data_IF_737983784669
#
_entry.id   IF_737983784669
#
_cell.length_a   1.000
_cell.length_b   1.000
_cell.length_c   1.000
_cell.angle_alpha   90.00
_cell.angle_beta   90.00
_cell.angle_gamma   90.00
#
_symmetry.space_group_name_H-M   'P 1'
#
loop_
_entity.id
_entity.type
_entity.pdbx_description
1 polymer ?
#
# COMPACT_ATOMS: atom_id res chain seq x y z
N UNK A 1 -2.31 -15.01 67.71
CA UNK A 1 -3.74 -14.95 67.01
C UNK A 1 -4.13 -13.91 66.38
N UNK A 2 -3.85 -12.39 67.09
CA UNK A 2 -4.47 -11.40 66.23
C UNK A 2 -4.00 -10.82 64.87
N UNK A 3 -2.47 -11.38 64.59
CA UNK A 3 -1.77 -10.36 63.95
C UNK A 3 -2.56 -11.21 62.12
N UNK A 4 -2.85 -12.47 62.58
CA UNK A 4 -3.07 -13.65 61.22
C UNK A 4 -4.74 -13.23 60.53
N UNK A 5 -5.44 -12.54 61.43
CA UNK A 5 -6.79 -12.08 61.21
C UNK A 5 -6.31 -10.57 59.95
N UNK A 6 -5.85 -10.02 60.75
CA UNK A 6 -5.83 -8.55 60.11
C UNK A 6 -5.21 -8.59 58.67
N UNK A 7 -3.98 -9.77 58.36
CA UNK A 7 -3.40 -10.20 57.04
C UNK A 7 -4.40 -10.74 56.33
N UNK A 8 -5.43 -12.12 56.88
CA UNK A 8 -6.83 -12.30 56.26
C UNK A 8 -7.50 -11.00 55.46
N UNK A 9 -7.93 -10.37 56.63
CA UNK A 9 -9.23 -9.21 56.20
C UNK A 9 -8.53 -8.62 55.00
N UNK A 10 -7.33 -7.93 55.16
CA UNK A 10 -6.52 -7.20 54.08
C UNK A 10 -6.47 -8.04 52.89
N UNK A 11 -5.90 -9.10 52.56
CA UNK A 11 -5.75 -10.23 51.69
C UNK A 11 -7.49 -9.97 50.59
N UNK A 12 -8.24 -10.15 51.67
CA UNK A 12 -9.84 -10.80 50.97
C UNK A 12 -9.82 -9.16 50.37
N UNK A 13 -9.57 -8.05 51.24
CA UNK A 13 -9.78 -6.66 50.97
C UNK A 13 -9.18 -6.47 49.26
N UNK A 14 -7.66 -6.79 49.07
CA UNK A 14 -6.53 -6.47 48.10
C UNK A 14 -7.75 -7.15 46.95
N UNK A 15 -7.83 -8.73 47.47
CA UNK A 15 -8.69 -9.23 46.04
C UNK A 15 -10.27 -8.76 46.09
N UNK A 16 -11.05 -8.58 46.61
CA UNK A 16 -11.98 -7.50 46.58
C UNK A 16 -12.01 -6.37 45.61
N UNK A 17 -10.46 -5.47 46.14
CA UNK A 17 -10.67 -4.26 45.60
C UNK A 17 -9.83 -4.94 43.83
N UNK A 18 -8.95 -6.00 43.34
CA UNK A 18 -8.35 -6.24 42.57
C UNK A 18 -9.44 -6.94 41.54
N UNK A 19 -10.83 -7.37 42.49
CA UNK A 19 -11.81 -8.32 41.51
C UNK A 19 -12.63 -6.92 41.08
N UNK A 20 -13.12 -6.47 41.95
CA UNK A 20 -13.64 -5.00 41.27
C UNK A 20 -13.34 -4.09 40.16
N UNK A 21 -11.79 -3.95 40.04
CA UNK A 21 -10.62 -3.61 38.96
C UNK A 21 -10.81 -4.34 37.75
N UNK A 22 -10.97 -5.87 37.44
CA UNK A 22 -10.87 -6.87 37.15
C UNK A 22 -12.38 -6.79 35.78
N UNK A 23 -13.62 -6.23 36.82
CA UNK A 23 -14.82 -6.05 36.39
C UNK A 23 -15.45 -5.36 35.49
N UNK A 24 -14.78 -4.16 35.24
CA UNK A 24 -14.78 -2.85 34.61
C UNK A 24 -13.85 -2.84 33.62
N UNK A 25 -13.77 -4.13 32.88
CA UNK A 25 -13.53 -3.94 31.09
C UNK A 25 -14.54 -4.22 30.58
N UNK A 26 -15.58 -3.05 30.21
CA UNK A 26 -16.62 -2.79 29.58
C UNK A 26 -16.49 -3.29 28.46
N UNK A 27 -16.60 -4.82 27.82
CA UNK A 27 -16.80 -4.65 26.34
C UNK A 27 -17.13 -3.49 25.50
N UNK A 28 -16.20 -2.62 24.60
CA UNK A 28 -16.49 -1.46 23.89
C UNK A 28 -17.93 -1.80 23.17
N UNK A 29 -18.29 -1.09 23.43
CA UNK A 29 -20.07 -1.37 22.80
C UNK A 29 -19.35 -1.01 21.49
N UNK A 30 -19.67 -2.24 20.36
CA UNK A 30 -19.79 -2.15 18.78
C UNK A 30 -20.27 -0.36 18.52
N UNK A 31 -19.05 0.56 17.96
CA UNK A 31 -20.05 1.52 17.16
C UNK A 31 -21.42 1.50 16.48
N UNK A 32 -22.08 1.91 17.04
CA UNK A 32 -23.75 2.38 16.34
C UNK A 32 -23.75 2.40 14.81
N UNK A 33 -24.17 1.79 14.10
CA UNK A 33 -24.17 2.52 12.39
C UNK A 33 -25.17 3.31 12.44
N UNK A 34 -24.81 4.53 11.65
CA UNK A 34 -25.84 5.72 11.76
C UNK A 34 -26.64 5.19 10.41
N UNK A 35 -25.65 5.03 9.22
CA UNK A 35 -26.57 4.87 7.92
C UNK A 35 -25.21 3.90 7.17
N UNK A 36 -26.66 3.34 6.01
CA UNK A 36 -26.16 2.27 5.31
C UNK A 36 -26.13 3.09 4.02
N UNK A 37 -25.64 2.74 2.71
CA UNK A 37 -26.09 3.52 1.76
C UNK A 37 -25.86 2.88 0.35
N UNK A 38 -26.50 2.23 -0.18
CA UNK A 38 -26.20 1.40 -1.84
C UNK A 38 -26.29 2.48 -3.00
N UNK A 39 -25.83 3.16 -4.09
CA UNK A 39 -25.86 3.76 -4.78
C UNK A 39 -25.38 2.40 -5.89
N UNK A 40 -26.35 2.84 -7.19
CA UNK A 40 -25.99 1.33 -7.90
C UNK A 40 -27.22 1.91 -9.11
N UNK A 41 -27.29 0.87 -9.82
CA UNK A 41 -27.99 -0.05 -10.34
C UNK A 41 -28.13 -1.30 -10.61
N UNK A 42 -28.36 -2.11 -12.40
CA UNK A 42 -28.73 -3.25 -12.20
C UNK A 42 -27.33 -4.14 -12.83
N UNK A 43 -26.60 -3.17 -12.83
CA UNK A 43 -25.20 -3.84 -13.06
C UNK A 43 -24.21 -3.19 -12.31
N UNK A 44 -22.75 -3.58 -12.47
CA UNK A 44 -22.26 -3.75 -11.59
C UNK A 44 -21.57 -2.29 -11.69
N UNK A 45 -21.37 -1.50 -10.21
CA UNK A 45 -21.07 -0.73 -9.40
C UNK A 45 -20.26 -0.45 -8.26
N UNK A 46 -18.86 0.16 -8.56
CA UNK A 46 -17.43 -0.12 -7.11
C UNK A 46 -17.40 1.63 -6.52
N UNK A 47 -17.00 1.55 -5.61
CA UNK A 47 -16.56 2.51 -4.71
C UNK A 47 -14.98 2.31 -4.26
N UNK A 48 -14.42 3.12 -4.85
CA UNK A 48 -12.71 3.13 -4.27
C UNK A 48 -12.15 4.05 -3.58
N UNK A 49 -12.66 5.23 -3.78
CA UNK A 49 -12.43 5.98 -3.10
C UNK A 49 -13.45 7.16 -2.07
N UNK A 50 -13.07 7.44 -0.74
CA UNK A 50 -14.24 8.50 0.21
C UNK A 50 -13.32 9.19 0.35
N UNK A 51 -13.95 10.85 0.31
CA UNK A 51 -13.03 11.89 1.13
C UNK A 51 -13.61 12.83 1.67
N UNK A 52 -14.05 13.31 3.09
CA UNK A 52 -14.86 14.29 3.45
C UNK A 52 -14.47 15.64 3.11
N UNK A 53 -15.84 16.01 2.64
CA UNK A 53 -15.76 18.03 2.17
C UNK A 53 -16.05 18.56 3.44
N UNK A 54 -15.02 19.60 2.96
CA UNK A 54 -14.78 20.87 3.70
C UNK A 54 -15.78 21.28 4.39
N UNK A 55 -17.19 21.28 3.19
CA UNK A 55 -18.96 22.05 3.87
C UNK A 55 -19.30 20.80 4.43
N UNK A 56 -18.83 19.72 4.75
CA UNK A 56 -20.02 18.40 5.28
C UNK A 56 -19.94 17.26 4.53
N UNK A 57 -20.14 16.13 4.77
CA UNK A 57 -20.68 15.35 3.68
C UNK A 57 -19.37 14.55 2.70
N UNK A 58 -19.71 13.91 1.52
CA UNK A 58 -19.03 13.08 1.50
C UNK A 58 -18.89 12.61 -0.07
N UNK A 59 -17.35 13.06 -0.91
CA UNK A 59 -17.55 13.04 -2.30
C UNK A 59 -16.39 11.32 -2.56
N UNK A 60 -17.11 10.78 -3.85
CA UNK A 60 -16.72 8.95 -3.70
C UNK A 60 -16.79 9.16 -5.19
N UNK A 61 -15.61 8.51 -4.97
CA UNK A 61 -14.95 7.99 -6.88
C UNK A 61 -15.31 6.54 -7.03
N UNK A 62 -15.23 6.31 -7.86
CA UNK A 62 -15.81 4.78 -8.41
C UNK A 62 -15.82 4.56 -9.59
N UNK A 63 -16.91 3.29 -9.86
CA UNK A 63 -17.03 2.74 -11.57
C UNK A 63 -18.00 2.33 -11.15
N UNK A 64 -19.67 3.30 -12.40
CA UNK A 64 -20.34 2.19 -12.95
C UNK A 64 -20.72 2.01 -14.01
N UNK A 65 -20.94 0.79 -13.89
CA UNK A 65 -21.95 0.29 -15.81
C UNK A 65 -23.22 0.40 -15.69
N UNK A 66 -23.58 0.34 -14.45
CA UNK A 66 -25.15 0.70 -14.58
C UNK A 66 -25.92 2.26 -14.96
N UNK A 67 -24.80 3.27 -14.64
CA UNK A 67 -25.14 4.75 -15.63
C UNK A 67 -23.97 4.96 -16.60
N UNK A 68 -23.47 4.18 -17.00
CA UNK A 68 -23.01 4.34 -18.14
C UNK A 68 -22.83 5.08 -19.35
N UNK A 69 -22.59 5.80 -20.24
CA UNK A 69 -22.70 6.43 -21.72
C UNK A 69 -22.62 5.45 -23.14
N UNK A 70 -20.92 4.67 -22.45
CA UNK A 70 -20.71 3.84 -23.62
C UNK A 70 -21.45 2.83 -24.00
N UNK A 71 -20.48 1.62 -24.78
CA UNK A 71 -20.94 0.27 -25.12
C UNK A 71 -21.50 -0.19 -23.66
N UNK A 72 -22.69 -0.99 -23.67
CA UNK A 72 -23.07 -1.95 -23.12
C UNK A 72 -22.27 -2.51 -21.87
N UNK A 73 -22.19 -2.72 -20.72
CA UNK A 73 -21.26 -3.31 -20.19
C UNK A 73 -19.94 -2.81 -19.87
N UNK A 74 -19.59 -1.84 -20.36
CA UNK A 74 -18.13 -0.93 -20.19
C UNK A 74 -18.91 0.17 -19.14
N UNK A 75 -17.95 -0.09 -17.98
CA UNK A 75 -18.02 1.37 -16.51
C UNK A 75 -18.19 2.21 -17.33
N UNK A 76 -18.14 3.70 -16.68
CA UNK A 76 -17.55 4.50 -16.67
C UNK A 76 -17.29 5.04 -14.95
N UNK A 77 -16.63 6.09 -15.14
CA UNK A 77 -15.89 6.40 -14.18
C UNK A 77 -16.65 7.27 -13.29
N UNK A 78 -17.01 7.02 -11.61
CA UNK A 78 -18.18 7.83 -11.09
C UNK A 78 -17.45 8.58 -10.11
N UNK A 79 -18.38 9.80 -10.11
CA UNK A 79 -18.30 10.82 -9.19
C UNK A 79 -19.37 10.64 -8.21
N UNK A 80 -19.98 10.64 -6.91
CA UNK A 80 -20.95 10.53 -6.44
C UNK A 80 -20.57 11.79 -5.22
N UNK A 81 -21.51 12.72 -5.03
CA UNK A 81 -21.24 13.79 -4.03
C UNK A 81 -22.92 13.52 -2.92
N UNK A 82 -22.71 12.89 -2.19
CA UNK A 82 -23.65 12.57 -0.34
C UNK A 82 -23.65 13.98 0.58
N UNK A 83 -24.60 13.67 1.15
CA UNK A 83 -24.43 14.74 2.76
C UNK A 83 -24.00 13.85 3.73
N UNK A 84 -23.84 14.90 5.10
CA UNK A 84 -23.93 14.49 6.00
C UNK A 84 -24.13 13.09 6.29
N UNK A 85 -24.70 12.73 6.01
CA UNK A 85 -26.57 11.31 6.54
C UNK A 85 -26.51 10.49 5.49
N UNK A 86 -25.49 10.81 4.15
CA UNK A 86 -25.14 9.64 3.11
C UNK A 86 -26.13 9.90 1.84
N UNK A 87 -27.32 10.41 2.06
CA UNK A 87 -27.94 11.41 0.98
C UNK A 87 -27.54 11.67 -0.41
N UNK A 88 -27.71 11.40 -1.49
CA UNK A 88 -27.57 11.89 -2.95
C UNK A 88 -27.39 12.77 -3.02
N UNK A 89 -26.74 13.48 -3.14
CA UNK A 89 -26.86 14.86 -3.79
C UNK A 89 -26.73 15.28 -4.97
N UNK A 90 -25.82 14.37 -5.73
CA UNK A 90 -25.55 14.59 -7.32
C UNK A 90 -24.65 13.27 -7.49
N UNK A 91 -24.74 12.94 -8.94
CA UNK A 91 -23.82 11.96 -9.18
C UNK A 91 -23.32 11.78 -10.36
N UNK A 92 -22.13 11.70 -11.02
CA UNK A 92 -21.78 12.20 -12.33
C UNK A 92 -20.79 10.89 -13.10
N UNK A 93 -21.10 10.15 -14.09
CA UNK A 93 -20.19 9.58 -14.78
C UNK A 93 -19.45 10.60 -15.92
N UNK A 94 -17.83 10.07 -15.97
CA UNK A 94 -17.07 10.54 -16.74
C UNK A 94 -16.59 9.27 -17.96
N UNK A 95 -16.73 9.39 -19.19
CA UNK A 95 -16.15 8.28 -19.84
C UNK A 95 -16.75 8.40 -21.21
N UNK A 96 -16.21 7.23 -22.02
CA UNK A 96 -16.22 7.45 -23.77
C UNK A 96 -16.86 6.18 -23.86
N UNK A 97 -16.44 5.45 -25.39
CA UNK A 97 -17.07 4.27 -25.66
C UNK A 97 -17.30 2.98 -25.03
N UNK A 98 -15.73 3.01 -24.53
CA UNK A 98 -14.55 1.83 -23.99
C UNK A 98 -14.82 2.39 -22.42
N UNK A 99 -14.26 1.47 -21.74
CA UNK A 99 -14.35 1.60 -20.28
C UNK A 99 -13.43 2.64 -19.73
N UNK A 100 -13.45 3.32 -18.64
CA UNK A 100 -13.28 4.34 -17.86
C UNK A 100 -13.49 3.81 -15.97
N UNK A 101 -12.06 4.20 -15.54
CA UNK A 101 -12.49 3.93 -14.44
C UNK A 101 -11.80 5.24 -13.24
N UNK A 102 -12.87 5.64 -12.47
CA UNK A 102 -12.26 6.25 -11.34
C UNK A 102 -11.98 5.87 -10.01
N UNK A 103 -10.63 6.22 -9.78
CA UNK A 103 -10.15 5.62 -8.71
C UNK A 103 -10.12 6.29 -7.64
N UNK A 104 -9.30 7.71 -7.51
CA UNK A 104 -9.54 8.53 -6.56
C UNK A 104 -10.14 9.91 -6.81
N UNK A 105 -10.61 10.86 -5.99
CA UNK A 105 -11.03 11.85 -5.73
C UNK A 105 -10.61 12.64 -4.50
N UNK A 106 -9.94 14.18 -4.44
CA UNK A 106 -10.43 14.67 -3.52
C UNK A 106 -10.66 16.45 -3.84
N UNK A 107 -11.22 16.75 -2.85
CA UNK A 107 -12.00 18.38 -2.65
C UNK A 107 -10.90 18.92 -2.99
N UNK A 108 -10.64 20.17 -3.88
CA UNK A 108 -9.76 21.30 -4.34
C UNK A 108 -10.13 22.04 -3.08
N UNK A 109 -9.26 23.01 -3.12
CA UNK A 109 -9.37 24.73 -1.94
C UNK A 109 -10.56 25.47 -2.61
N UNK A 110 -10.64 25.62 -3.53
CA UNK A 110 -11.93 26.49 -4.25
C UNK A 110 -13.01 25.36 -3.56
N UNK A 111 -13.06 24.37 -3.27
CA UNK A 111 -14.33 23.70 -3.48
C UNK A 111 -14.89 22.36 -4.50
N UNK A 112 -14.31 22.86 -5.56
CA UNK A 112 -14.19 21.57 -6.48
C UNK A 112 -13.78 20.72 -6.49
N UNK A 113 -13.75 19.60 -6.99
CA UNK A 113 -13.31 18.03 -7.48
C UNK A 113 -12.56 17.60 -8.35
N UNK A 114 -11.51 17.15 -7.80
CA UNK A 114 -10.82 16.37 -8.91
C UNK A 114 -10.95 14.79 -8.90
N UNK A 115 -10.92 14.11 -10.03
CA UNK A 115 -11.00 12.64 -9.85
C UNK A 115 -9.54 11.95 -10.67
N UNK A 116 -9.39 11.13 -10.42
CA UNK A 116 -7.99 10.43 -11.47
C UNK A 116 -8.20 8.53 -11.51
N UNK A 117 -7.85 8.11 -12.50
CA UNK A 117 -8.12 6.60 -12.75
C UNK A 117 -7.31 6.53 -14.11
N UNK A 118 -8.18 5.57 -14.86
CA UNK A 118 -7.77 5.84 -16.37
C UNK A 118 -9.05 5.82 -17.21
N UNK A 119 -8.46 6.16 -18.84
CA UNK A 119 -9.49 6.28 -19.20
C UNK A 119 -9.01 5.74 -21.06
N UNK A 120 -9.69 4.67 -22.10
CA UNK A 120 -9.54 3.68 -22.57
C UNK A 120 -10.19 4.45 -24.03
N UNK A 121 -9.75 5.68 -24.38
CA UNK A 121 -9.84 6.26 -25.90
C UNK A 121 -9.64 5.69 -27.02
N UNK A 122 -8.74 4.89 -26.76
CA UNK A 122 -8.03 4.08 -28.34
C UNK A 122 -8.28 2.80 -28.10
N UNK A 123 -8.88 1.73 -26.94
CA UNK A 123 -8.99 1.06 -26.39
C UNK A 123 -7.93 0.53 -25.56
N UNK A 124 -6.90 1.23 -25.22
CA UNK A 124 -5.75 1.14 -24.10
C UNK A 124 -5.65 1.86 -22.86
N UNK A 125 -5.14 1.68 -21.95
CA UNK A 125 -5.51 2.30 -20.44
C UNK A 125 -4.17 3.20 -20.64
N UNK A 126 -4.73 4.45 -20.54
CA UNK A 126 -4.21 6.08 -20.71
C UNK A 126 -4.95 6.52 -19.20
N UNK A 127 -4.03 6.67 -18.13
CA UNK A 127 -3.70 7.87 -17.67
C UNK A 127 -4.48 9.01 -17.82
N UNK A 128 -5.81 9.32 -16.31
CA UNK A 128 -6.94 10.10 -16.56
C UNK A 128 -6.71 11.01 -14.85
N UNK A 129 -6.73 12.32 -15.91
CA UNK A 129 -7.20 13.66 -14.21
C UNK A 129 -8.46 14.26 -14.70
N UNK A 130 -9.12 14.03 -14.47
CA UNK A 130 -10.61 15.58 -14.42
C UNK A 130 -10.82 16.30 -13.55
N UNK A 131 -11.11 17.36 -13.63
CA UNK A 131 -11.38 18.44 -12.33
C UNK A 131 -12.73 18.94 -13.13
N UNK A 132 -13.59 19.14 -12.05
CA UNK A 132 -14.70 19.13 -11.96
C UNK A 132 -15.18 20.57 -11.06
N UNK A 133 -16.80 21.14 -11.64
CA UNK A 133 -17.17 22.47 -10.48
C UNK A 133 -17.82 21.30 -9.42
N UNK A 134 -18.02 22.32 -8.00
CA UNK A 134 -19.30 21.83 -6.75
C UNK A 134 -20.31 21.40 -7.38
N UNK A 135 -20.63 21.07 -8.60
CA UNK A 135 -21.96 20.28 -9.04
C UNK A 135 -21.40 19.16 -9.82
N UNK A 136 -20.45 18.93 -10.06
CA UNK A 136 -19.59 17.62 -10.86
C UNK A 136 -19.52 17.86 -12.17
N UNK A 137 -19.69 19.25 -12.58
CA UNK A 137 -19.93 19.33 -14.22
C UNK A 137 -18.08 19.57 -14.74
N UNK A 138 -17.75 18.92 -15.36
CA UNK A 138 -15.75 18.82 -15.95
C UNK A 138 -15.95 20.38 -16.17
N UNK A 139 -14.57 20.81 -15.58
CA UNK A 139 -13.62 21.74 -15.70
C UNK A 139 -12.74 21.57 -16.89
N UNK A 140 -12.29 20.86 -16.70
CA UNK A 140 -11.01 19.80 -17.77
C UNK A 140 -11.11 18.43 -17.71
N UNK A 141 -10.66 17.94 -18.51
CA UNK A 141 -10.79 16.53 -18.03
C UNK A 141 -8.80 16.40 -19.23
N UNK A 142 -7.77 15.73 -18.69
CA UNK A 142 -6.49 15.67 -19.09
C UNK A 142 -6.56 14.12 -19.32
N UNK A 143 -5.69 13.59 -20.73
CA UNK A 143 -5.46 12.17 -20.42
C UNK A 143 -3.79 12.15 -20.96
N UNK A 144 -3.19 11.64 -20.06
CA UNK A 144 -1.47 11.41 -20.59
C UNK A 144 -1.01 10.96 -21.79
N UNK A 145 0.30 12.40 -22.55
CA UNK A 145 -0.03 11.30 -23.59
C UNK A 145 1.18 10.90 -23.87
N UNK A 146 1.38 9.85 -23.00
CA UNK A 146 2.63 8.75 -22.58
C UNK A 146 2.57 8.12 -21.85
N UNK A 147 2.18 6.94 -22.23
CA UNK A 147 2.37 5.57 -21.72
C UNK A 147 1.53 4.33 -22.55
N UNK A 148 2.00 3.25 -22.90
CA UNK A 148 1.35 1.91 -23.32
C UNK A 148 1.55 1.12 -22.44
N UNK A 149 0.89 0.11 -22.43
CA UNK A 149 0.49 -1.38 -22.23
C UNK A 149 0.86 -2.42 -21.17
N UNK A 150 -0.53 -3.08 -20.78
CA UNK A 150 -0.26 -3.91 -20.09
C UNK A 150 0.24 -3.49 -18.42
N UNK A 151 -0.81 -2.95 -18.16
CA UNK A 151 -1.02 -3.76 -16.45
C UNK A 151 -2.40 -2.35 -16.03
N UNK A 152 -3.03 -3.04 -15.26
CA UNK A 152 -4.41 -2.32 -13.96
C UNK A 152 -3.67 -1.67 -12.73
N UNK A 153 -2.90 -0.45 -12.59
CA UNK A 153 -2.23 0.15 -11.99
C UNK A 153 -2.82 1.04 -11.34
N UNK A 154 -3.65 1.55 -9.95
CA UNK A 154 -4.34 2.27 -9.16
C UNK A 154 -4.15 3.40 -9.49
N UNK A 155 -3.87 4.57 -10.48
CA UNK A 155 -3.72 5.95 -10.43
C UNK A 155 -4.14 6.91 -9.00
N UNK A 156 -3.49 7.16 -8.20
CA UNK A 156 -3.55 7.59 -7.13
C UNK A 156 -2.83 9.60 -7.18
N UNK A 157 -3.45 10.48 -7.91
CA UNK A 157 -2.70 11.99 -7.67
C UNK A 157 -2.72 12.30 -6.76
N UNK A 158 -1.87 12.69 -5.59
CA UNK A 158 -1.72 13.33 -4.79
C UNK A 158 -1.56 14.74 -4.77
N UNK A 159 -2.74 15.75 -4.34
CA UNK A 159 -2.56 17.11 -4.38
C UNK A 159 -0.96 17.84 -3.49
N UNK A 160 -0.64 18.41 -4.15
CA UNK A 160 0.60 19.51 -3.92
C UNK A 160 0.16 20.67 -3.02
N UNK A 161 1.19 20.57 -1.89
CA UNK A 161 0.98 22.05 -1.76
C UNK A 161 0.88 23.75 -2.70
N UNK A 162 1.35 23.35 -3.48
CA UNK A 162 0.91 24.77 -4.44
C UNK A 162 -0.30 24.66 -5.25
N UNK A 163 -1.27 23.37 -4.90
CA UNK A 163 -1.87 23.46 -5.31
C UNK A 163 -2.60 22.23 -6.50
N UNK A 164 -1.52 22.29 -6.97
CA UNK A 164 -1.54 21.10 -8.15
C UNK A 164 -1.39 19.44 -7.80
N UNK A 165 -0.96 18.58 -8.97
CA UNK A 165 -1.10 17.18 -8.49
C UNK A 165 0.24 16.24 -8.93
N UNK A 166 0.37 15.68 -7.95
CA UNK A 166 1.73 14.61 -8.32
C UNK A 166 1.04 13.26 -8.48
N UNK A 167 1.75 12.43 -9.66
CA UNK A 167 1.13 11.36 -9.97
C UNK A 167 2.41 10.33 -10.06
N UNK A 168 2.39 9.29 -9.22
CA UNK A 168 3.89 7.75 -9.71
C UNK A 168 2.76 6.99 -10.43
N UNK A 169 3.96 6.68 -11.56
CA UNK A 169 3.45 5.79 -12.50
C UNK A 169 4.39 5.14 -12.48
N UNK A 170 4.20 3.95 -14.37
CA UNK A 170 5.88 3.35 -14.71
C UNK A 170 5.76 3.55 -16.06
N UNK A 171 7.10 3.34 -16.96
CA UNK A 171 6.99 3.84 -18.17
C UNK A 171 8.03 2.53 -18.77
N UNK A 172 7.40 1.82 -20.01
CA UNK A 172 7.75 0.89 -20.56
C UNK A 172 8.94 1.14 -21.08
N UNK A 173 10.15 0.48 -21.73
CA UNK A 173 11.66 0.59 -22.13
C UNK A 173 11.67 -0.30 -22.92
N UNK A 174 11.84 -1.06 -24.22
CA UNK A 174 12.13 -1.90 -25.13
C UNK A 174 13.43 -1.49 -24.83
N UNK A 175 13.92 -2.77 -24.30
CA UNK A 175 15.32 -3.18 -24.42
C UNK A 175 16.07 -4.29 -25.42
N UNK A 176 15.29 -4.78 -26.57
CA UNK A 176 15.38 -5.63 -27.80
C UNK A 176 14.59 -6.62 -28.04
N UNK A 177 14.89 -7.75 -28.81
CA UNK A 177 14.29 -8.81 -29.62
C UNK A 177 14.34 -9.98 -29.30
N UNK A 178 13.49 -10.83 -29.29
CA UNK A 178 13.78 -12.62 -28.99
C UNK A 178 12.87 -13.38 -29.51
N UNK A 179 13.35 -13.72 -30.93
CA UNK A 179 12.26 -14.90 -31.23
C UNK A 179 10.72 -13.67 -31.27
N UNK A 180 10.80 -13.41 -31.75
CA UNK A 180 9.41 -12.43 -32.28
C UNK A 180 8.62 -11.72 -30.71
N UNK A 181 9.37 -11.76 -29.70
CA UNK A 181 8.86 -11.58 -28.33
C UNK A 181 9.76 -9.91 -27.79
N UNK A 182 8.96 -9.17 -28.02
CA UNK A 182 9.84 -7.73 -27.84
C UNK A 182 9.80 -7.49 -25.92
N UNK A 183 10.98 -7.36 -26.11
CA UNK A 183 11.53 -7.29 -24.32
C UNK A 183 11.92 -5.66 -23.71
N UNK A 184 10.73 -5.48 -22.90
CA UNK A 184 10.36 -4.60 -21.94
C UNK A 184 10.90 -4.43 -20.62
N UNK A 185 11.52 -3.24 -20.11
CA UNK A 185 11.90 -2.75 -19.55
C UNK A 185 11.20 -1.81 -18.75
N UNK A 186 10.91 -1.89 -17.07
CA UNK A 186 9.73 -1.14 -16.82
C UNK A 186 10.83 0.17 -15.51
N UNK A 187 10.78 1.11 -15.94
CA UNK A 187 10.94 2.60 -14.89
C UNK A 187 9.87 3.23 -14.50
N UNK A 188 10.43 3.80 -13.41
CA UNK A 188 9.26 4.48 -12.18
C UNK A 188 9.16 6.22 -13.41
N UNK A 189 7.94 6.34 -13.57
CA UNK A 189 8.24 7.73 -13.77
C UNK A 189 7.16 8.70 -12.49
N UNK A 190 7.50 9.87 -12.33
CA UNK A 190 6.56 11.12 -11.55
C UNK A 190 6.23 12.69 -12.28
N UNK A 191 5.00 12.32 -12.48
CA UNK A 191 4.50 13.45 -13.45
C UNK A 191 3.79 14.57 -12.10
N UNK A 192 4.15 15.72 -12.71
CA UNK A 192 3.85 17.14 -11.66
C UNK A 192 2.96 17.96 -13.03
N UNK A 193 1.78 18.19 -12.06
CA UNK A 193 0.73 18.84 -13.03
C UNK A 193 0.29 20.15 -11.79
N UNK A 194 -0.17 21.31 -12.68
CA UNK A 194 -0.63 22.37 -12.05
C UNK A 194 -1.85 22.16 -11.32
N UNK A 195 -2.59 23.04 -10.91
CA UNK A 195 -4.24 23.09 -10.39
C UNK A 195 -4.87 23.01 -11.88
N UNK A 196 -4.63 23.51 -12.97
CA UNK A 196 -5.26 23.37 -14.60
C UNK A 196 -5.29 22.33 -14.80
N UNK A 197 -4.39 21.29 -14.30
CA UNK A 197 -4.21 19.49 -15.12
C UNK A 197 -3.20 19.94 -16.53
N UNK A 198 -2.15 20.77 -16.47
CA UNK A 198 -1.05 21.30 -17.05
C UNK A 198 -0.07 20.96 -16.72
N UNK A 199 0.39 19.17 -17.40
CA UNK A 199 2.21 19.06 -17.21
C UNK A 199 3.14 19.79 -17.10
N UNK A 200 3.58 19.96 -15.71
CA UNK A 200 5.05 20.86 -15.40
C UNK A 200 6.07 20.38 -15.64
N UNK A 201 6.53 19.14 -15.01
CA UNK A 201 7.13 18.21 -15.76
C UNK A 201 7.34 16.56 -15.37
N UNK A 202 7.84 15.71 -15.97
CA UNK A 202 7.88 14.25 -15.49
C UNK A 202 9.60 14.23 -15.12
N UNK A 203 9.78 13.11 -14.46
CA UNK A 203 11.33 12.41 -14.37
C UNK A 203 11.01 11.18 -14.05
N UNK A 204 12.02 10.15 -14.74
CA UNK A 204 12.04 9.03 -14.86
C UNK A 204 12.82 8.33 -13.82
N UNK A 205 13.11 7.52 -13.22
CA UNK A 205 13.40 6.72 -11.89
C UNK A 205 13.86 4.99 -12.29
N UNK A 206 14.67 4.59 -12.56
CA UNK A 206 15.11 3.29 -12.74
C UNK A 206 16.79 3.19 -14.07
N UNK A 207 17.46 2.14 -13.61
CA UNK A 207 18.47 1.92 -14.67
C UNK A 207 18.54 0.77 -15.53
N UNK A 208 18.99 0.75 -16.88
CA UNK A 208 19.37 -0.02 -17.57
C UNK A 208 19.28 -1.31 -17.44
N UNK A 209 17.97 -2.49 -17.69
CA UNK A 209 18.08 -3.72 -17.75
C UNK A 209 17.67 -3.98 -16.15
N UNK A 210 16.92 -3.15 -15.41
CA UNK A 210 16.23 -3.43 -13.90
C UNK A 210 14.65 -3.43 -14.03
N UNK A 211 14.39 -4.30 -13.95
CA UNK A 211 12.86 -4.48 -13.63
C UNK A 211 12.35 -3.71 -12.39
N UNK A 212 12.12 -2.49 -12.53
CA UNK A 212 11.57 -1.21 -11.29
C UNK A 212 10.40 -1.65 -11.25
N UNK A 213 9.38 -1.71 -10.41
CA UNK A 213 7.82 -1.78 -10.37
C UNK A 213 7.15 -0.47 -9.46
N UNK A 214 6.20 -0.36 -9.65
CA UNK A 214 5.40 0.61 -8.79
C UNK A 214 4.34 -1.04 -7.66
N UNK A 215 5.14 -1.23 -7.05
CA UNK A 215 3.91 -2.40 -6.10
C UNK A 215 2.76 -1.52 -5.70
N UNK A 216 2.01 -2.83 -5.71
CA UNK A 216 0.48 -1.94 -5.86
C UNK A 216 0.28 -0.86 -4.43
N UNK A 217 0.91 -0.09 -4.13
CA UNK A 217 0.71 0.60 -3.21
C UNK A 217 -0.24 1.76 -3.60
N UNK A 218 -0.96 1.93 -2.27
CA UNK A 218 -2.33 2.63 -2.24
C UNK A 218 -1.96 4.21 -2.59
N UNK A 219 -0.82 4.48 -2.35
CA UNK A 219 -0.19 5.91 -2.39
C UNK A 219 1.84 6.01 -2.31
N UNK A 220 1.91 5.52 -3.01
CA UNK A 220 3.69 5.70 -3.64
C UNK A 220 4.22 6.63 -3.46
N UNK A 221 3.63 7.95 -3.97
CA UNK A 221 4.27 8.87 -3.82
C UNK A 221 4.07 9.95 -2.60
N UNK A 222 4.48 10.67 -1.44
CA UNK A 222 4.15 11.74 -0.75
C UNK A 222 4.99 12.96 -0.99
N UNK A 223 4.32 14.13 -0.98
CA UNK A 223 4.85 15.33 -0.62
C UNK A 223 5.34 15.85 0.33
N UNK A 224 7.26 16.06 0.50
CA UNK A 224 7.53 16.34 1.67
C UNK A 224 7.88 17.81 2.25
N UNK A 225 7.66 17.90 3.86
CA UNK A 225 7.51 19.19 4.31
C UNK A 225 8.60 20.09 3.54
N UNK A 226 9.67 20.03 3.20
CA UNK A 226 10.67 20.65 2.06
C UNK A 226 10.43 21.05 0.65
N UNK A 227 8.41 20.48 0.47
CA UNK A 227 8.33 20.38 -1.21
C UNK A 227 8.95 19.57 -1.84
N UNK A 228 9.91 18.71 -1.80
CA UNK A 228 10.28 17.35 -2.48
C UNK A 228 9.09 16.45 -2.39
N UNK A 229 9.84 15.28 -2.41
CA UNK A 229 8.67 13.97 -2.71
C UNK A 229 9.48 12.88 -2.35
N UNK A 230 8.98 11.77 -1.82
CA UNK A 230 9.51 10.84 -1.36
C UNK A 230 8.76 9.87 -1.68
N UNK A 231 9.34 8.41 -2.67
CA UNK A 231 8.69 7.37 -3.61
C UNK A 231 9.01 6.38 -2.73
N UNK A 232 7.72 5.38 -2.57
CA UNK A 232 8.52 4.24 -2.58
C UNK A 232 7.98 2.97 -3.52
N UNK A 233 8.75 2.69 -4.03
CA UNK A 233 8.86 1.36 -5.48
C UNK A 233 9.91 0.51 -4.79
N UNK A 234 9.88 -0.90 -6.25
CA UNK A 234 10.52 -1.81 -5.66
C UNK A 234 11.41 -1.53 -6.91
N UNK A 235 13.09 -2.35 -6.98
CA UNK A 235 13.46 -2.50 -8.05
C UNK A 235 14.31 -3.63 -7.73
N UNK A 236 14.89 -4.64 -8.86
CA UNK A 236 15.94 -5.69 -9.01
C UNK A 236 17.54 -5.16 -8.44
N UNK A 237 17.96 -5.49 -7.14
CA UNK A 237 18.95 -5.08 -6.77
C UNK A 237 20.14 -6.32 -7.36
N UNK A 238 21.54 -5.77 -7.19
CA UNK A 238 22.42 -6.39 -7.88
C UNK A 238 22.63 -7.38 -7.13
N UNK A 239 22.47 -8.18 -6.16
CA UNK A 239 22.46 -9.07 -5.64
C UNK A 239 22.11 -10.56 -5.43
N UNK A 240 20.90 -10.17 -6.37
CA UNK A 240 19.97 -11.31 -6.49
C UNK A 240 19.00 -11.11 -7.80
N UNK A 241 18.17 -11.60 -8.09
CA UNK A 241 16.99 -11.67 -9.44
C UNK A 241 15.72 -11.50 -8.76
N UNK A 242 15.81 -10.86 -7.25
CA UNK A 242 14.55 -10.46 -6.50
C UNK A 242 14.27 -9.04 -6.64
N UNK A 243 13.42 -8.84 -6.28
CA UNK A 243 12.93 -7.17 -6.03
C UNK A 243 13.18 -6.70 -4.33
N UNK A 244 13.47 -5.70 -4.60
CA UNK A 244 13.87 -5.03 -2.94
C UNK A 244 13.21 -3.31 -2.95
N UNK A 245 12.71 -3.37 -1.89
CA UNK A 245 12.07 -1.86 -1.88
C UNK A 245 13.10 -0.89 -2.22
N UNK A 246 12.86 0.37 -2.52
CA UNK A 246 13.57 1.21 -3.71
C UNK A 246 12.85 2.68 -2.97
N UNK A 247 13.58 3.37 -2.26
CA UNK A 247 12.65 4.30 -1.36
C UNK A 247 13.66 5.79 -2.37
N UNK A 248 12.95 6.53 -2.77
CA UNK A 248 13.63 7.22 -3.77
C UNK A 248 12.75 9.30 -2.95
N UNK A 249 14.27 9.85 -2.93
CA UNK A 249 13.73 11.30 -2.52
C UNK A 249 14.11 11.97 -3.67
N UNK A 250 13.06 13.06 -4.06
CA UNK A 250 13.39 14.34 -4.81
C UNK A 250 13.25 15.66 -4.31
N UNK A 251 13.53 16.52 -4.82
CA UNK A 251 13.28 17.79 -5.12
C UNK A 251 12.20 18.28 -5.15
N UNK A 252 11.70 19.60 -5.46
CA UNK A 252 10.21 19.97 -5.93
C UNK A 252 10.11 19.80 -7.14
N UNK A 253 11.21 19.72 -8.08
CA UNK A 253 11.05 20.19 -9.73
C UNK A 253 11.49 18.66 -9.74
N UNK A 254 11.46 17.44 -8.92
CA UNK A 254 11.32 16.16 -9.41
C UNK A 254 12.88 15.22 -9.50
N UNK A 255 13.94 16.02 -9.20
CA UNK A 255 15.13 16.16 -9.06
C UNK A 255 15.49 14.81 -8.15
N UNK A 256 16.30 13.31 -8.75
CA UNK A 256 16.43 13.41 -7.59
C UNK A 256 17.92 13.84 -6.76
N UNK A 257 17.60 13.67 -5.15
CA UNK A 257 18.22 14.27 -4.20
C UNK A 257 19.14 12.58 -3.32
N UNK A 258 18.71 11.87 -3.13
CA UNK A 258 19.18 10.05 -2.62
C UNK A 258 18.27 9.06 -3.16
N UNK A 259 18.20 8.12 -2.83
CA UNK A 259 18.06 6.89 -2.67
C UNK A 259 18.27 5.93 -2.13
N UNK A 260 17.17 4.83 -1.79
CA UNK A 260 17.93 3.74 -0.73
C UNK A 260 17.30 2.71 -0.99
N UNK A 261 17.56 1.17 -1.23
CA UNK A 261 17.34 -0.09 -1.06
C UNK A 261 17.00 -0.82 -0.27
N UNK A 262 16.30 -1.32 0.35
CA UNK A 262 15.93 -2.25 1.62
C UNK A 262 15.14 -3.68 1.22
N UNK A 263 15.91 -4.46 1.72
CA UNK A 263 15.81 -6.12 1.18
C UNK A 263 16.33 -7.48 1.70
N UNK A 264 15.97 -8.06 1.95
CA UNK A 264 16.88 -9.55 2.37
C UNK A 264 17.17 -10.31 1.05
N UNK A 265 17.54 -11.27 0.84
CA UNK A 265 17.85 -12.00 -0.53
C UNK A 265 16.95 -12.53 -1.30
N UNK A 266 15.42 -12.48 -0.66
CA UNK A 266 14.48 -12.45 -1.26
C UNK A 266 13.51 -10.99 -1.68
N UNK A 267 12.15 -11.77 -1.93
CA UNK A 267 11.03 -10.75 -2.60
C UNK A 267 10.98 -9.68 -1.29
N UNK A 268 11.28 -8.98 -1.09
CA UNK A 268 10.68 -7.50 -0.10
C UNK A 268 9.88 -6.36 -1.24
N UNK A 269 8.62 -5.57 -0.58
CA UNK A 269 8.04 -4.91 -1.20
C UNK A 269 6.99 -4.11 0.17
N UNK A 270 7.23 -2.49 -0.34
CA UNK A 270 6.27 -1.67 1.04
C UNK A 270 5.04 -1.84 -0.60
N UNK A 271 4.03 -1.91 0.55
CA UNK A 271 2.86 -1.38 0.20
C UNK A 271 1.83 -0.20 0.28
N UNK A 272 2.72 0.11 1.59
CA UNK A 272 2.39 1.95 2.12
C UNK A 272 3.59 2.51 2.39
N UNK A 273 3.37 3.81 2.56
CA UNK A 273 4.33 4.96 2.85
C UNK A 273 3.49 5.98 3.96
N UNK A 274 4.05 6.38 5.00
CA UNK A 274 3.23 7.34 5.38
C UNK A 274 4.46 8.16 5.88
N UNK A 275 4.36 10.12 5.81
CA UNK A 275 5.24 10.59 6.49
C UNK A 275 5.04 10.96 8.50
N UNK A 276 5.94 10.74 8.69
CA UNK A 276 6.15 10.97 10.34
C UNK A 276 6.61 12.74 10.55
N UNK A 277 5.95 12.94 12.29
CA UNK A 277 6.06 14.12 12.58
C UNK A 277 7.31 14.72 12.68
N UNK A 278 8.70 14.15 12.80
CA UNK A 278 9.75 14.12 12.47
C UNK A 278 10.46 14.37 11.09
N UNK A 279 9.99 13.94 10.22
CA UNK A 279 10.25 14.62 8.52
C UNK A 279 10.44 12.96 8.28
N UNK A 280 10.75 12.37 8.99
CA UNK A 280 11.22 10.57 8.90
C UNK A 280 10.36 10.14 7.81
N UNK A 281 10.13 8.24 7.77
CA UNK A 281 9.36 8.19 6.88
C UNK A 281 8.87 6.89 7.52
N UNK A 282 7.73 5.97 7.74
CA UNK A 282 7.27 4.83 7.91
C UNK A 282 6.55 4.24 6.76
N UNK A 283 7.44 2.56 6.62
CA UNK A 283 7.23 2.02 5.40
C UNK A 283 6.16 0.92 5.97
N UNK A 284 5.31 0.08 5.34
CA UNK A 284 4.78 -1.07 5.58
C UNK A 284 4.78 -2.17 4.60
N UNK A 285 5.00 -3.57 4.78
CA UNK A 285 4.86 -4.49 3.20
C UNK A 285 4.91 -5.62 4.07
N UNK A 286 5.91 -6.34 3.04
CA UNK A 286 6.35 -7.86 3.18
C UNK A 286 7.43 -7.73 2.84
N UNK A 287 8.44 -8.29 3.41
CA UNK A 287 9.28 -8.99 3.45
C UNK A 287 9.72 -10.42 3.93
N UNK A 288 10.91 -11.09 3.00
CA UNK A 288 11.37 -12.44 2.77
C UNK A 288 12.48 -12.58 3.40
N UNK A 289 13.04 -13.36 3.92
CA UNK A 289 14.18 -13.71 4.29
C UNK A 289 15.19 -14.88 4.49
N UNK A 290 14.25 -15.59 3.62
CA UNK A 290 14.48 -17.43 3.48
C UNK A 290 14.69 -18.06 2.37
N UNK A 291 15.61 -18.10 2.29
CA UNK A 291 15.91 -19.00 0.61
C UNK A 291 15.60 -20.47 1.03
N UNK A 292 14.88 -21.19 2.32
CA UNK A 292 13.97 -21.97 2.12
C UNK A 292 12.87 -21.55 2.16
N UNK A 293 12.23 -22.99 1.02
CA UNK A 293 10.66 -23.19 0.71
C UNK A 293 9.80 -23.52 1.66
N UNK A 294 9.69 -23.23 3.17
CA UNK A 294 9.19 -22.76 4.00
C UNK A 294 8.44 -21.20 4.18
N UNK A 295 7.45 -20.89 2.98
CA UNK A 295 6.62 -19.95 2.87
C UNK A 295 6.40 -19.22 4.49
N UNK A 296 7.18 -18.51 5.00
CA UNK A 296 6.82 -17.55 5.59
C UNK A 296 7.25 -16.27 5.39
N UNK A 297 6.22 -15.60 4.49
CA UNK A 297 6.21 -14.21 4.15
C UNK A 297 5.97 -13.51 5.23
N UNK A 298 6.79 -12.57 5.99
CA UNK A 298 6.75 -12.02 6.93
C UNK A 298 6.18 -10.42 6.98
N UNK A 299 5.25 -10.05 7.58
CA UNK A 299 5.16 -8.09 7.34
C UNK A 299 6.17 -7.43 7.92
N UNK A 300 6.83 -6.25 7.10
CA UNK A 300 7.83 -4.89 7.82
C UNK A 300 6.86 -4.10 8.46
N UNK A 301 7.41 -3.23 9.38
CA UNK A 301 7.41 -2.14 9.68
C UNK A 301 8.75 -1.53 9.26
N UNK A 302 9.04 -0.50 8.70
CA UNK A 302 10.64 -0.07 8.27
C UNK A 302 10.04 1.10 8.80
N UNK A 303 11.17 1.93 9.46
CA UNK A 303 11.05 3.57 10.16
C UNK A 303 12.82 3.87 9.68
N UNK A 304 12.69 5.44 8.01
CA UNK A 304 13.75 6.13 8.24
C UNK A 304 13.85 7.33 8.78
N UNK A 305 14.58 7.78 8.93
CA UNK A 305 15.05 9.28 8.83
C UNK A 305 15.06 10.23 7.87
N UNK A 306 14.53 11.45 8.02
CA UNK A 306 14.70 12.30 6.67
C UNK A 306 15.33 12.32 5.54
N UNK A 307 16.49 11.61 5.52
CA UNK A 307 17.96 10.94 4.59
C UNK A 307 17.20 10.11 4.42
N UNK A 308 16.44 9.29 4.38
CA UNK A 308 16.35 7.63 4.09
C UNK A 308 17.10 6.29 5.00
N UNK A 309 18.02 6.66 5.74
CA UNK A 309 18.69 6.03 6.61
C UNK A 309 17.63 5.36 7.92
N UNK A 310 17.72 3.61 7.84
CA UNK A 310 17.15 3.28 8.55
C UNK A 310 17.39 3.46 10.13
N UNK A 311 16.46 3.94 10.80
CA UNK A 311 16.36 3.97 12.32
C UNK A 311 16.16 2.54 12.62
N UNK A 312 15.10 1.90 12.65
CA UNK A 312 14.66 0.15 13.05
C UNK A 312 13.65 -0.46 11.76
N UNK A 313 13.94 -1.79 12.09
CA UNK A 313 12.83 -2.41 11.45
C UNK A 313 12.17 -3.53 12.09
N UNK A 314 11.04 -3.90 12.14
CA UNK A 314 10.43 -4.58 12.79
C UNK A 314 9.81 -5.71 12.03
N UNK A 315 9.98 -7.23 12.05
CA UNK A 315 9.28 -8.38 11.66
C UNK A 315 7.95 -8.45 12.47
N UNK A 316 7.40 -9.04 11.24
CA UNK A 316 6.02 -10.05 12.08
C UNK A 316 5.74 -11.38 11.01
N UNK A 317 6.27 -12.76 11.85
CA UNK A 317 5.99 -13.76 11.35
C UNK A 317 4.75 -13.99 10.72
N UNK A 318 4.71 -14.64 9.69
CA UNK A 318 3.62 -15.29 8.96
C UNK A 318 2.33 -14.06 8.49
N UNK A 319 2.92 -13.15 7.83
CA UNK A 319 1.85 -12.22 7.98
C UNK A 319 2.25 -11.11 6.89
N UNK A 320 1.08 -10.47 6.73
CA UNK A 320 1.08 -9.49 5.21
C UNK A 320 0.46 -7.77 5.84
N UNK A 321 1.27 -6.90 5.75
CA UNK A 321 0.92 -5.53 6.07
C UNK A 321 0.66 -4.52 5.03
N UNK A 322 -0.83 -4.04 4.60
CA UNK A 322 -0.85 -3.33 3.47
C UNK A 322 -1.39 -1.62 3.34
N UNK A 323 -1.34 -1.34 5.07
CA UNK A 323 -1.31 0.15 5.08
C UNK A 323 -0.35 0.64 6.21
N UNK A 324 0.21 1.65 6.69
CA UNK A 324 0.74 1.89 7.56
C UNK A 324 0.61 3.76 7.55
N UNK A 325 0.44 4.32 9.37
CA UNK A 325 0.65 5.58 9.82
C UNK A 325 1.17 5.68 10.75
N UNK A 326 1.47 7.08 11.05
CA UNK A 326 2.12 7.41 12.52
C UNK A 326 0.48 7.82 13.34
N UNK A 327 0.49 7.60 14.33
CA UNK A 327 -0.40 8.03 15.18
C UNK A 327 -0.78 9.08 16.35
N UNK A 328 -1.56 9.87 16.39
CA UNK A 328 -1.19 11.03 17.54
C UNK A 328 -0.83 11.56 18.74
N UNK A 329 -0.50 9.92 18.76
CA UNK A 329 -0.01 9.39 20.41
C UNK A 329 1.88 9.47 20.00
N UNK A 330 2.30 9.49 18.63
CA UNK A 330 4.00 9.52 17.80
C UNK A 330 4.19 8.12 17.63
N UNK A 331 3.40 7.32 18.25
CA UNK A 331 3.23 5.67 17.87
C UNK A 331 2.87 5.37 16.59
N UNK A 332 3.07 4.01 16.08
CA UNK A 332 2.55 3.79 14.60
C UNK A 332 1.54 2.10 14.57
N UNK A 333 0.82 2.65 13.39
CA UNK A 333 -0.42 1.90 13.74
C UNK A 333 -0.35 1.06 12.12
N UNK A 334 -0.21 0.01 12.01
CA UNK A 334 -0.84 -0.72 10.73
C UNK A 334 -1.99 -1.69 10.37
N UNK A 335 -1.93 -2.00 9.06
CA UNK A 335 -3.38 -2.72 8.70
C UNK A 335 -3.06 -4.18 7.68
N UNK A 336 -3.51 -5.11 7.95
CA UNK A 336 -2.85 -5.98 7.40
C UNK A 336 -3.58 -7.54 7.48
N UNK A 337 -3.45 -8.76 7.28
CA UNK A 337 -3.33 -9.82 7.09
C UNK A 337 -2.47 -11.00 8.34
N UNK A 338 -2.83 -11.60 9.40
CA UNK A 338 -1.66 -12.37 9.61
C UNK A 338 -2.71 -14.01 9.93
N UNK A 339 -2.46 -14.79 9.52
CA UNK A 339 -3.10 -16.32 9.70
C UNK A 339 -4.72 -16.52 8.93
N UNK A 340 -4.20 -15.90 7.92
CA UNK A 340 -5.78 -15.55 7.08
C UNK A 340 -6.72 -14.83 7.60
N UNK A 341 -6.51 -14.10 8.70
CA UNK A 341 -7.65 -13.36 9.18
C UNK A 341 -7.16 -11.62 9.21
N UNK A 342 -7.75 -10.43 9.05
CA UNK A 342 -7.95 -9.15 9.29
C UNK A 342 -6.59 -8.44 10.56
N UNK A 343 -5.82 -8.13 10.65
CA UNK A 343 -5.35 -7.51 11.68
C UNK A 343 -4.37 -6.54 11.67
N UNK A 344 -4.36 -6.38 12.89
CA UNK A 344 -3.87 -4.58 13.62
C UNK A 344 -2.94 -4.86 14.00
N UNK A 345 -2.04 -4.08 14.06
CA UNK A 345 -0.60 -3.55 14.99
C UNK A 345 -0.43 -2.56 15.20
N UNK A 346 -0.65 -1.94 16.82
CA UNK A 346 -0.21 -0.53 17.19
C UNK A 346 1.42 -0.92 17.43
N UNK A 347 2.32 -0.06 16.82
CA UNK A 347 3.89 0.13 17.94
C UNK A 347 3.25 1.28 18.97
N UNK A 348 4.33 1.19 20.16
CA UNK A 348 4.55 2.43 20.74
C UNK A 348 5.38 3.51 19.93
N UNK A 349 5.79 4.88 20.36
CA UNK A 349 6.25 5.80 20.18
C UNK A 349 7.76 5.18 20.50
N UNK A 350 8.86 5.80 19.77
CA UNK A 350 10.60 5.75 20.16
C UNK A 350 10.89 5.75 20.89
N UNK A 351 10.93 6.31 21.80
CA UNK A 351 11.44 7.38 22.79
C UNK A 351 10.97 6.50 23.83
N UNK A 352 9.58 5.78 24.25
CA UNK A 352 9.15 5.00 24.86
C UNK A 352 9.70 3.35 24.88
N UNK A 353 10.19 2.82 23.31
CA UNK A 353 10.94 1.85 23.45
C UNK A 353 11.95 1.19 23.85
N UNK A 354 12.89 3.11 23.79
CA UNK A 354 14.04 3.47 23.91
C UNK A 354 14.22 2.61 25.84
N UNK A 355 13.29 3.12 26.77
CA UNK A 355 12.93 3.33 28.04
C UNK A 355 12.88 1.53 28.70
N UNK A 356 12.69 0.79 27.59
CA UNK A 356 12.09 -0.57 28.16
C UNK A 356 13.45 -1.41 28.25
N UNK A 357 14.16 -1.12 26.64
CA UNK A 357 15.12 -1.95 26.40
C UNK A 357 16.48 -1.74 27.53
N UNK A 358 16.26 -0.51 28.15
CA UNK A 358 17.69 -0.50 29.68
C UNK A 358 16.89 -1.20 30.94
N UNK A 359 16.02 -1.62 30.63
CA UNK A 359 15.35 -2.41 32.36
C UNK A 359 15.47 -3.85 31.68
N UNK A 360 15.28 -4.42 30.78
CA UNK A 360 15.34 -5.68 30.43
C UNK A 360 16.99 -6.64 30.63
N UNK A 361 17.80 -6.14 30.91
CA UNK A 361 19.20 -6.72 30.56
C UNK A 361 19.76 -7.16 32.24
N UNK A 362 18.48 -7.62 33.06
CA UNK A 362 19.58 -7.78 34.59
C UNK A 362 19.19 -9.26 34.71
N UNK A 363 18.04 -10.02 33.86
CA UNK A 363 17.71 -11.59 34.45
C UNK A 363 18.77 -12.26 33.29
N UNK A 364 19.52 -12.49 33.73
CA UNK A 364 20.45 -13.86 33.43
C UNK A 364 19.60 -15.19 34.31
N UNK A 365 19.15 -15.75 33.32
CA UNK A 365 18.65 -17.19 33.69
C UNK A 365 19.55 -18.40 33.13
N UNK A 366 20.50 -18.86 33.41
CA UNK A 366 21.09 -20.30 33.39
C UNK A 366 20.06 -21.21 32.16
N UNK A 367 20.66 -21.79 31.47
CA UNK A 367 20.28 -22.99 30.88
C UNK A 367 21.35 -24.34 30.55
N UNK A 368 21.11 -25.36 31.33
CA UNK A 368 22.54 -26.22 31.43
C UNK A 368 22.84 -27.03 30.37
N UNK A 369 23.68 -27.23 30.18
CA UNK A 369 23.98 -28.46 28.86
C UNK A 369 23.81 -29.81 29.34
N UNK A 370 23.40 -30.39 27.80
CA UNK A 370 23.63 -32.03 28.20
C UNK A 370 24.13 -32.29 26.88
N UNK A 371 25.52 -32.90 26.64
CA UNK A 371 26.16 -33.53 25.03
C UNK A 371 25.29 -34.75 25.45
N UNK A 372 25.34 -35.17 24.36
CA UNK A 372 25.56 -36.97 24.21
C UNK A 372 25.55 -36.77 22.48
N UNK A 373 26.83 -37.15 22.18
CA UNK A 373 27.56 -38.30 21.34
C UNK A 373 27.41 -38.93 20.28
N UNK A 374 27.47 -38.80 19.06
CA UNK A 374 28.58 -39.47 18.02
C UNK A 374 27.65 -40.30 16.71
N UNK A 375 27.92 -40.26 15.39
CA UNK A 375 27.72 -40.99 14.84
C UNK A 375 27.94 -40.68 13.28
N UNK A 376 29.74 -41.20 13.37
CA UNK A 376 30.24 -41.45 11.69
C UNK A 376 30.06 -40.75 10.39
N UNK A 377 31.53 -40.66 9.95
CA UNK A 377 31.55 -40.13 8.62
C UNK A 377 31.83 -41.40 8.00
N UNK A 378 31.36 -41.04 6.50
CA UNK A 378 32.05 -41.53 5.11
C UNK A 378 32.34 -40.74 3.97
N UNK A 379 33.54 -40.53 3.86
CA UNK A 379 33.73 -40.13 2.23
C UNK A 379 33.54 -40.95 1.42
N UNK A 380 32.71 -40.27 0.27
CA UNK A 380 32.88 -40.61 -1.16
C UNK A 380 32.74 -39.15 -2.21
N UNK A 381 34.62 -39.16 -2.99
CA UNK A 381 34.45 -38.40 -3.82
C UNK A 381 33.93 -39.31 -5.16
N UNK A 382 32.75 -38.58 -5.99
CA UNK A 382 33.36 -38.37 -7.17
C UNK A 382 32.40 -37.41 -8.08
N UNK A 383 33.27 -36.51 -9.13
CA UNK A 383 32.63 -35.19 -10.13
C UNK A 383 31.92 -35.70 -11.13
N UNK A 384 31.02 -35.24 -11.13
CA UNK A 384 30.38 -34.92 -12.64
C UNK A 384 29.21 -33.41 -12.69
N UNK A 385 30.42 -32.73 -13.31
CA UNK A 385 29.44 -31.73 -14.29
C UNK A 385 28.28 -32.04 -14.67
N UNK A 386 27.06 -30.85 -14.19
CA UNK A 386 25.65 -30.97 -14.55
C UNK A 386 25.70 -29.81 -14.97
N UNK A 387 25.23 -29.46 -16.06
CA UNK A 387 24.80 -28.01 -16.43
C UNK A 387 23.48 -27.33 -15.96
N UNK A 388 23.36 -26.25 -15.55
CA UNK A 388 22.80 -25.44 -15.16
C UNK A 388 21.23 -25.24 -15.89
N UNK A 389 20.15 -26.11 -16.03
CA UNK A 389 18.71 -25.97 -16.76
C UNK A 389 18.21 -24.53 -15.82
N UNK A 390 17.89 -23.78 -16.57
CA UNK A 390 17.04 -22.22 -15.53
C UNK A 390 15.57 -23.06 -14.83
N UNK A 391 15.51 -23.48 -14.09
CA UNK A 391 14.33 -23.34 -13.26
C UNK A 391 12.98 -22.01 -13.18
N UNK A 392 13.51 -21.00 -14.19
CA UNK A 392 13.20 -20.03 -14.08
C UNK A 392 11.36 -19.62 -13.72
N UNK A 393 10.68 -21.23 -14.96
CA UNK A 393 9.13 -20.89 -14.69
C UNK A 393 8.43 -20.97 -14.13
N UNK A 394 8.86 -21.73 -12.51
CA UNK A 394 7.29 -22.73 -11.12
C UNK A 394 6.79 -22.20 -10.52
N UNK A 395 8.01 -20.70 -9.77
CA UNK A 395 7.98 -20.44 -8.60
C UNK A 395 6.57 -18.57 -9.16
N UNK A 396 7.28 -17.92 -10.04
CA UNK A 396 5.57 -17.06 -10.72
C UNK A 396 4.95 -16.93 -10.75
N UNK A 397 4.68 -18.36 -11.04
CA UNK A 397 3.32 -18.71 -11.45
C UNK A 397 2.39 -18.93 -10.14
N UNK A 398 2.72 -19.08 -8.87
CA UNK A 398 1.70 -19.62 -8.03
C UNK A 398 0.91 -18.47 -7.08
N UNK A 399 2.23 -17.42 -7.32
CA UNK A 399 2.01 -15.65 -6.68
C UNK A 399 0.94 -15.04 -7.61
N UNK A 400 1.08 -15.38 -8.94
CA UNK A 400 0.44 -14.99 -10.01
C UNK A 400 -1.59 -15.44 -10.16
N UNK A 401 -1.02 -16.85 -9.56
CA UNK A 401 -2.68 -17.66 -9.86
C UNK A 401 -3.27 -17.60 -8.23
N UNK A 402 -2.54 -17.32 -7.07
CA UNK A 402 -3.80 -17.10 -5.95
C UNK A 402 -4.13 -15.34 -5.90
N UNK A 403 -3.24 -14.55 -6.52
CA UNK A 403 -4.20 -13.12 -6.74
C UNK A 403 -5.56 -13.39 -7.93
N UNK A 404 -4.65 -14.32 -9.09
CA UNK A 404 -6.06 -14.49 -10.25
C UNK A 404 -6.95 -15.18 -9.57
N UNK A 405 -7.10 -16.16 -8.64
CA UNK A 405 -8.25 -16.89 -8.45
C UNK A 405 -9.21 -15.81 -7.57
N UNK A 406 -8.54 -15.12 -6.70
CA UNK A 406 -9.45 -13.79 -5.59
C UNK A 406 -9.96 -13.60 -6.10
N UNK A 407 -9.76 -12.79 -7.68
CA UNK A 407 -10.49 -11.92 -8.46
C UNK A 407 -11.08 -12.67 -9.49
N UNK A 408 -10.71 -14.01 -10.34
CA UNK A 408 -11.51 -14.48 -11.60
C UNK A 408 -12.60 -15.76 -10.98
N UNK A 409 -12.70 -15.28 -9.55
CA UNK A 409 -13.87 -15.94 -9.08
C UNK A 409 -14.71 -14.69 -8.68
N UNK A 410 -14.59 -13.49 -9.07
CA UNK A 410 -15.78 -12.70 -9.34
C UNK A 410 -16.30 -12.67 -10.22
N UNK A 411 -15.77 -11.98 -11.33
CA UNK A 411 -15.48 -11.74 -12.46
C UNK A 411 -16.31 -12.80 -13.82
N UNK A 412 -16.98 -13.33 -13.41
CA UNK A 412 -18.05 -13.87 -14.43
C UNK A 412 -18.86 -12.58 -15.24
N UNK A 413 -18.54 -11.83 -16.24
CA UNK A 413 -19.42 -11.53 -16.87
C UNK A 413 -20.47 -11.72 -17.53
N UNK A 414 -21.53 -12.22 -17.05
CA UNK A 414 -23.08 -12.63 -17.47
C UNK A 414 -24.22 -11.47 -17.31
N UNK A 415 -23.93 -10.96 -18.24
CA UNK A 415 -25.14 -9.95 -18.91
C UNK A 415 -25.97 -11.09 -19.65
N UNK A 416 -26.86 -11.95 -18.63
CA UNK A 416 -28.00 -12.49 -19.81
C UNK A 416 -29.49 -11.85 -19.28
N UNK A 417 -30.18 -11.30 -20.54
CA UNK A 417 -31.28 -10.81 -20.78
C UNK A 417 -32.22 -11.24 -19.43
#
# INVERSE_FOLDING_TARGET
MIKIHEYRIFQIFLFLVLFLQISNVAAAKEPAEQWNRSFGGNCEDSAWCIQQTSGGGYIVAGTTASYSKGTEGYPDAWLIKVDKSGNMQWNKTYGGTYFDEGYFTRQTSDGSYVLSGYTFPSGYAEPWLIKTDKKGNEMWNKVSDNITHWDYLQYRAERTSDGGYIIGDIVEHEIGERDDLVLVDYDIIITKYDMSGNQQWNNTFGKNHSLETLSFLLEPVKQTSDCGYVIASTTISNQSSSYDIWLIKTDEYGQEQWNKTFGGPMDDSAFSISLTSDNGYVLAGMYNDSWDFETDDNAFILKTDCEGNQEWMKLFPSSMLYSVQQTSDSGYIAAGVKNGNAWLVKLEDDEKDAKRGTEKDTRSENFEDTESENGKETESENGKSIESENTLDSFSTQVRHYICDIFRGVFQWNCYT
#
